data_IF_080734715682
#
_entry.id   IF_080734715682
#
_cell.length_a   1.000
_cell.length_b   1.000
_cell.length_c   1.000
_cell.angle_alpha   90.00
_cell.angle_beta   90.00
_cell.angle_gamma   90.00
#
_symmetry.space_group_name_H-M   'P 1'
#
loop_
_entity.id
_entity.type
_entity.pdbx_description
1 polymer ?
#
# COMPACT_ATOMS: atom_id res chain seq x y z
N UNK A 1 40.23 -0.73 -27.22
CA UNK A 1 39.40 -1.86 -26.79
C UNK A 1 39.19 -1.77 -25.43
N UNK A 2 38.11 -1.81 -24.68
CA UNK A 2 38.13 -2.05 -23.39
C UNK A 2 37.58 -3.08 -22.84
N UNK A 3 37.56 -3.55 -21.68
CA UNK A 3 37.98 -4.96 -21.31
C UNK A 3 36.34 -5.79 -21.14
N UNK A 4 35.36 -4.69 -21.14
CA UNK A 4 33.62 -4.50 -20.83
C UNK A 4 33.35 -5.42 -22.28
N UNK A 5 33.78 -4.95 -23.41
CA UNK A 5 32.77 -5.29 -24.86
C UNK A 5 33.37 -6.97 -24.75
N UNK A 6 34.36 -7.98 -24.55
CA UNK A 6 34.80 -9.45 -24.70
C UNK A 6 33.94 -10.09 -23.49
N UNK A 7 33.14 -9.45 -22.90
CA UNK A 7 32.37 -10.10 -21.63
C UNK A 7 31.07 -10.28 -22.16
N UNK A 8 30.53 -9.36 -22.58
CA UNK A 8 29.49 -9.41 -23.14
C UNK A 8 29.12 -10.03 -24.63
N UNK A 9 29.95 -10.36 -25.36
CA UNK A 9 30.35 -11.32 -26.56
C UNK A 9 30.85 -12.82 -26.37
N UNK A 10 31.28 -12.97 -24.97
CA UNK A 10 31.14 -14.62 -24.38
C UNK A 10 29.75 -14.89 -24.14
N UNK A 11 29.03 -13.90 -23.35
CA UNK A 11 27.54 -14.17 -22.48
C UNK A 11 26.60 -14.55 -23.54
N UNK A 12 26.83 -13.66 -24.46
CA UNK A 12 25.82 -13.86 -25.85
C UNK A 12 26.03 -15.64 -26.44
N UNK A 13 27.25 -15.92 -26.57
CA UNK A 13 27.60 -17.20 -27.53
C UNK A 13 27.37 -18.19 -26.59
N UNK A 14 27.68 -18.01 -25.26
CA UNK A 14 26.88 -18.88 -24.69
C UNK A 14 25.66 -19.31 -24.79
N UNK A 15 24.66 -18.42 -24.40
CA UNK A 15 23.31 -18.73 -24.64
C UNK A 15 22.69 -19.17 -25.94
N UNK A 16 23.64 -18.73 -26.67
CA UNK A 16 22.73 -19.56 -28.17
C UNK A 16 23.71 -21.24 -28.63
N UNK A 17 24.43 -21.65 -27.81
CA UNK A 17 24.64 -23.51 -27.64
C UNK A 17 24.78 -24.55 -26.88
N UNK A 18 23.78 -23.67 -25.92
CA UNK A 18 23.45 -24.75 -24.66
C UNK A 18 21.80 -25.78 -25.48
N UNK A 19 22.31 -26.80 -25.87
CA UNK A 19 21.28 -27.84 -26.12
C UNK A 19 20.89 -28.22 -24.77
N UNK A 20 19.55 -28.94 -24.34
CA UNK A 20 18.96 -28.75 -23.64
C UNK A 20 19.17 -30.22 -23.16
N UNK A 21 19.99 -30.73 -23.35
CA UNK A 21 20.94 -32.01 -22.46
C UNK A 21 22.08 -31.64 -21.65
N UNK A 22 22.74 -30.75 -22.46
CA UNK A 22 23.61 -29.94 -21.57
C UNK A 22 23.33 -29.64 -20.47
N UNK A 23 21.76 -28.83 -20.53
CA UNK A 23 21.49 -28.03 -19.38
C UNK A 23 20.69 -28.84 -17.98
N UNK A 24 20.55 -30.21 -18.57
CA UNK A 24 19.82 -31.40 -17.79
C UNK A 24 21.20 -31.87 -17.40
N UNK A 25 21.97 -31.99 -17.82
CA UNK A 25 23.39 -32.76 -17.07
C UNK A 25 24.41 -31.47 -16.05
N UNK A 26 23.57 -30.22 -16.41
CA UNK A 26 24.44 -29.28 -15.28
C UNK A 26 23.66 -29.15 -14.15
N UNK A 27 22.28 -29.45 -14.50
CA UNK A 27 21.15 -29.26 -12.77
C UNK A 27 21.33 -30.36 -12.76
N UNK A 28 21.20 -31.87 -12.95
CA UNK A 28 21.79 -33.13 -12.54
C UNK A 28 23.07 -33.72 -11.58
N UNK A 29 24.23 -32.63 -12.17
CA UNK A 29 25.37 -32.61 -11.51
C UNK A 29 24.91 -31.74 -10.25
N UNK A 30 24.66 -30.47 -10.65
CA UNK A 30 24.28 -29.10 -9.34
C UNK A 30 23.51 -30.11 -7.95
N UNK A 31 22.61 -30.69 -8.89
CA UNK A 31 21.39 -31.79 -7.75
C UNK A 31 22.18 -32.69 -6.94
N UNK A 32 23.11 -33.37 -7.76
CA UNK A 32 23.88 -34.61 -6.96
C UNK A 32 25.27 -34.20 -6.17
N UNK A 33 25.00 -32.78 -6.05
CA UNK A 33 26.23 -32.18 -5.50
C UNK A 33 25.79 -32.28 -4.31
N UNK A 34 24.64 -31.18 -4.28
CA UNK A 34 23.85 -31.08 -3.26
C UNK A 34 23.47 -31.96 -2.37
N UNK A 35 23.08 -32.65 -2.98
CA UNK A 35 22.81 -34.57 -1.72
C UNK A 35 23.36 -35.05 -1.55
N UNK A 36 25.03 -34.72 -2.16
CA UNK A 36 26.11 -35.43 -1.63
C UNK A 36 26.64 -34.68 -0.41
N UNK A 37 26.53 -33.36 -0.68
CA UNK A 37 27.05 -32.07 0.30
C UNK A 37 26.13 -32.91 1.58
N UNK A 38 24.58 -32.66 1.28
CA UNK A 38 23.68 -32.79 2.54
C UNK A 38 23.83 -34.46 2.96
N UNK A 39 24.35 -35.67 2.24
CA UNK A 39 24.57 -36.56 3.01
C UNK A 39 26.13 -36.78 3.63
N UNK A 40 27.03 -36.16 3.28
CA UNK A 40 27.97 -35.67 3.93
C UNK A 40 27.86 -35.08 5.30
N UNK A 41 27.08 -33.56 5.61
CA UNK A 41 26.62 -32.89 6.61
C UNK A 41 25.77 -33.90 7.60
N UNK A 42 25.01 -34.76 7.32
CA UNK A 42 24.33 -34.92 8.39
C UNK A 42 25.06 -36.17 9.07
N UNK A 43 26.16 -37.27 8.51
CA UNK A 43 26.75 -37.92 9.67
C UNK A 43 28.15 -37.47 10.21
N UNK A 44 28.23 -36.53 10.37
CA UNK A 44 29.30 -35.92 10.70
C UNK A 44 28.84 -34.51 11.73
N UNK A 45 27.86 -34.10 11.73
CA UNK A 45 27.64 -32.48 13.07
C UNK A 45 27.64 -33.70 14.19
N UNK A 46 28.39 -33.41 15.38
CA UNK A 46 28.22 -33.71 16.82
C UNK A 46 27.28 -32.98 17.17
N UNK A 47 26.37 -33.27 18.00
CA UNK A 47 25.05 -32.46 18.72
C UNK A 47 25.77 -31.46 19.62
N UNK A 48 27.08 -31.23 19.81
CA UNK A 48 27.59 -29.70 20.28
C UNK A 48 27.78 -28.55 19.47
N UNK A 49 27.83 -29.01 18.04
CA UNK A 49 28.06 -27.79 17.45
C UNK A 49 26.54 -27.05 17.17
N UNK A 50 25.05 -28.08 17.18
CA UNK A 50 24.33 -27.78 16.49
C UNK A 50 23.65 -26.58 17.86
N UNK A 51 23.83 -26.89 19.20
CA UNK A 51 23.50 -26.40 20.48
C UNK A 51 24.14 -24.85 20.23
N UNK A 52 25.54 -24.62 19.91
CA UNK A 52 26.02 -23.46 19.62
C UNK A 52 25.69 -22.92 18.22
N UNK A 53 25.10 -22.85 17.36
CA UNK A 53 24.44 -22.38 16.20
C UNK A 53 23.08 -21.32 16.68
N UNK A 54 22.50 -22.71 17.38
CA UNK A 54 21.04 -22.61 18.36
C UNK A 54 20.75 -20.98 19.25
N UNK A 55 22.11 -21.11 19.90
CA UNK A 55 22.32 -20.35 20.55
C UNK A 55 22.98 -18.33 20.20
N UNK A 56 23.13 -18.70 19.27
CA UNK A 56 23.08 -17.02 18.89
C UNK A 56 21.82 -16.20 18.41
N UNK A 57 21.29 -15.57 18.95
CA UNK A 57 19.68 -15.04 18.46
C UNK A 57 19.51 -14.42 16.62
N UNK A 58 20.97 -14.30 16.29
CA UNK A 58 20.44 -13.59 15.00
C UNK A 58 20.37 -14.55 14.13
N UNK A 59 21.06 -15.75 14.24
CA UNK A 59 20.76 -17.04 13.77
C UNK A 59 19.51 -17.66 13.40
N UNK A 60 19.43 -17.58 15.05
CA UNK A 60 17.55 -17.68 14.73
C UNK A 60 16.74 -17.16 13.84
N UNK A 61 16.99 -15.64 14.27
CA UNK A 61 15.93 -14.63 12.91
C UNK A 61 16.54 -14.85 11.75
N UNK A 62 17.55 -15.62 11.17
CA UNK A 62 18.03 -15.64 10.07
C UNK A 62 17.04 -16.63 9.37
N UNK A 63 17.18 -18.01 10.08
CA UNK A 63 16.54 -18.63 10.00
C UNK A 63 15.19 -19.31 9.63
N UNK A 64 14.84 -17.97 10.90
CA UNK A 64 12.88 -17.18 10.94
C UNK A 64 12.96 -17.04 9.72
N UNK A 65 13.55 -15.88 9.11
CA UNK A 65 13.19 -14.68 7.90
C UNK A 65 13.27 -16.20 6.42
N UNK A 66 14.01 -16.70 6.11
CA UNK A 66 14.40 -17.78 5.11
C UNK A 66 12.66 -18.77 4.90
N UNK A 67 12.37 -18.93 6.57
CA UNK A 67 11.19 -20.27 6.57
C UNK A 67 10.28 -19.05 6.14
N UNK A 68 10.03 -17.80 6.71
CA UNK A 68 8.67 -16.84 6.41
C UNK A 68 9.02 -16.87 4.94
N UNK A 69 9.94 -15.93 4.05
CA UNK A 69 10.27 -15.81 2.74
C UNK A 69 9.46 -17.11 2.31
N UNK A 70 10.58 -18.39 2.54
CA UNK A 70 9.66 -19.37 1.96
C UNK A 70 8.14 -19.89 1.83
N UNK A 71 7.87 -19.43 2.97
CA UNK A 71 5.74 -19.32 3.19
C UNK A 71 5.16 -18.51 2.26
N UNK A 72 5.68 -17.45 2.40
CA UNK A 72 5.25 -15.98 1.16
C UNK A 72 5.37 -16.56 0.13
N UNK A 73 6.34 -17.26 -0.50
CA UNK A 73 6.15 -17.50 -1.81
C UNK A 73 5.64 -18.49 -2.21
N UNK A 74 5.08 -18.94 -1.50
CA UNK A 74 4.04 -20.57 -1.41
C UNK A 74 2.56 -20.01 -1.31
N UNK A 75 2.73 -19.11 -0.44
CA UNK A 75 0.93 -18.56 -0.04
C UNK A 75 0.61 -17.34 -1.25
N UNK A 76 1.41 -16.55 -2.27
CA UNK A 76 1.44 -16.06 -3.33
C UNK A 76 0.65 -16.33 -4.36
N UNK A 77 0.79 -17.84 -4.72
CA UNK A 77 0.42 -18.31 -5.61
C UNK A 77 -1.04 -19.33 -5.53
N UNK A 78 -1.72 -19.48 -4.28
CA UNK A 78 -2.52 -20.26 -3.64
C UNK A 78 -2.89 -19.67 -2.06
N UNK A 79 -3.09 -18.44 -1.95
CA UNK A 79 -3.66 -17.80 -0.92
C UNK A 79 -4.81 -16.35 -1.48
N UNK A 80 -5.49 -16.98 -2.73
CA UNK A 80 -6.48 -16.11 -3.17
C UNK A 80 -7.84 -16.50 -2.24
N UNK A 81 -8.53 -15.25 -2.03
CA UNK A 81 -9.72 -15.54 -1.73
C UNK A 81 -10.72 -16.38 -2.60
N UNK A 82 -10.86 -17.50 -1.77
CA UNK A 82 -11.58 -18.16 -2.51
C UNK A 82 -12.92 -18.02 -4.06
N UNK A 83 -13.61 -16.91 -3.58
CA UNK A 83 -14.19 -15.68 -4.16
C UNK A 83 -13.94 -15.11 -5.48
N UNK A 84 -12.19 -15.20 -5.20
CA UNK A 84 -11.88 -13.98 -6.51
C UNK A 84 -12.27 -12.41 -6.31
N UNK A 85 -12.67 -12.27 -5.03
CA UNK A 85 -12.79 -10.84 -4.46
C UNK A 85 -11.33 -9.34 -4.63
N UNK A 86 -10.23 -10.55 -4.10
CA UNK A 86 -8.76 -10.26 -4.23
C UNK A 86 -8.28 -9.29 -5.88
N UNK A 87 -9.04 -10.11 -6.80
CA UNK A 87 -9.00 -10.02 -8.38
C UNK A 87 -9.37 -9.07 -8.80
N UNK A 88 -11.10 -9.38 -8.05
CA UNK A 88 -12.21 -7.84 -8.69
C UNK A 88 -11.36 -6.40 -8.10
N UNK A 89 -10.73 -6.63 -6.58
CA UNK A 89 -10.50 -5.54 -6.01
C UNK A 89 -9.03 -4.48 -7.00
N UNK A 90 -8.36 -5.64 -7.27
CA UNK A 90 -7.33 -5.45 -8.08
C UNK A 90 -7.20 -4.23 -9.19
N UNK A 91 -8.39 -4.50 -9.80
CA UNK A 91 -9.10 -3.41 -11.12
C UNK A 91 -9.75 -2.23 -10.51
N UNK A 92 -10.10 -2.22 -9.39
CA UNK A 92 -10.47 -0.88 -8.59
C UNK A 92 -9.21 0.14 -8.48
N UNK A 93 -8.04 -0.80 -8.24
CA UNK A 93 -6.95 -0.47 -8.19
C UNK A 93 -6.28 0.41 -9.21
N UNK A 94 -6.11 -0.26 -10.21
CA UNK A 94 -6.02 -0.02 -11.08
C UNK A 94 -6.76 1.16 -11.71
N UNK A 95 -7.75 0.96 -11.95
CA UNK A 95 -8.73 2.47 -12.17
C UNK A 95 -8.29 3.05 -11.44
N UNK A 96 -8.23 3.19 -10.19
CA UNK A 96 -7.91 4.14 -9.13
C UNK A 96 -6.24 4.88 -9.61
N UNK A 97 -5.83 4.62 -9.78
CA UNK A 97 -4.17 4.44 -10.01
C UNK A 97 -4.12 5.28 -11.56
N UNK A 98 -5.41 5.30 -12.63
CA UNK A 98 -5.34 5.90 -13.49
C UNK A 98 -5.64 7.00 -13.29
N UNK A 99 -6.83 7.36 -12.09
CA UNK A 99 -7.27 8.76 -12.23
C UNK A 99 -6.33 10.06 -12.81
N UNK A 100 -6.45 10.90 -13.46
CA UNK A 100 -6.17 11.76 -13.06
C UNK A 100 -6.11 13.20 -11.92
N UNK A 101 -7.65 12.70 -11.44
CA UNK A 101 -7.94 13.50 -10.05
C UNK A 101 -8.73 12.93 -10.10
N UNK A 102 -8.79 13.31 -8.33
CA UNK A 102 -10.31 13.09 -7.43
C UNK A 102 -10.28 14.07 -6.44
N UNK A 103 -11.90 14.04 -5.81
CA UNK A 103 -12.19 14.53 -5.00
C UNK A 103 -12.68 13.95 -3.93
N UNK A 104 -12.31 13.93 -2.66
CA UNK A 104 -12.70 12.92 -1.62
C UNK A 104 -13.61 13.48 -0.31
N UNK A 105 -14.61 14.07 0.22
CA UNK A 105 -14.89 14.07 1.50
C UNK A 105 -15.02 12.83 2.20
N UNK A 106 -14.41 13.09 3.56
CA UNK A 106 -14.20 11.82 4.62
C UNK A 106 -15.43 12.86 5.21
N UNK A 107 -16.17 12.00 5.69
CA UNK A 107 -17.00 12.61 7.60
C UNK A 107 -16.73 11.70 8.38
N UNK A 108 -15.72 12.06 9.77
CA UNK A 108 -15.56 11.10 10.78
C UNK A 108 -16.37 11.10 12.12
N UNK A 109 -16.97 9.92 12.51
CA UNK A 109 -17.72 10.17 13.21
C UNK A 109 -16.92 10.41 15.38
N UNK A 110 -16.52 11.06 15.72
CA UNK A 110 -15.71 11.23 16.72
C UNK A 110 -16.49 11.00 17.97
N UNK A 111 -15.78 10.31 19.35
CA UNK A 111 -16.25 9.29 20.75
C UNK A 111 -17.23 10.47 21.41
N UNK A 112 -16.72 11.69 21.24
CA UNK A 112 -17.73 12.78 22.07
C UNK A 112 -18.90 13.22 20.85
N UNK A 113 -19.41 12.70 19.78
CA UNK A 113 -20.79 12.33 18.94
C UNK A 113 -20.19 13.77 17.92
N UNK A 114 -19.58 14.37 17.72
CA UNK A 114 -19.24 15.12 16.45
C UNK A 114 -18.52 14.64 15.70
N UNK A 115 -19.06 14.76 14.45
CA UNK A 115 -18.73 14.82 12.86
C UNK A 115 -17.41 15.58 12.64
N UNK A 116 -16.45 15.30 11.83
CA UNK A 116 -15.38 16.15 11.87
C UNK A 116 -15.21 15.62 9.99
N UNK A 117 -15.45 17.01 8.99
CA UNK A 117 -14.95 16.69 8.02
C UNK A 117 -14.02 17.14 7.14
N UNK A 118 -13.24 16.00 6.57
CA UNK A 118 -11.97 16.38 5.99
C UNK A 118 -12.67 16.20 4.26
N UNK A 119 -11.76 17.15 3.39
CA UNK A 119 -12.16 17.41 1.85
C UNK A 119 -10.23 16.68 1.50
N UNK A 120 -10.37 16.29 0.55
CA UNK A 120 -8.92 16.18 -0.11
C UNK A 120 -9.31 16.27 -1.91
N UNK A 121 -8.33 16.79 -2.00
CA UNK A 121 -8.94 16.98 -3.46
C UNK A 121 -6.97 16.72 -4.09
N UNK A 122 -6.86 15.68 -5.25
CA UNK A 122 -5.62 15.30 -5.77
C UNK A 122 -5.64 15.70 -7.54
N UNK A 123 -4.64 15.99 -7.95
CA UNK A 123 -4.88 16.48 -9.69
C UNK A 123 -3.56 15.76 -10.06
N UNK A 124 -3.45 15.21 -10.64
CA UNK A 124 -1.97 14.60 -11.33
C UNK A 124 -1.45 15.86 -12.12
N UNK A 125 -0.06 16.53 -12.50
CA UNK A 125 1.13 15.28 -11.57
C UNK A 125 0.98 15.44 -9.90
N UNK A 126 1.42 16.74 -9.45
CA UNK A 126 1.59 16.97 -8.20
C UNK A 126 0.88 18.42 -7.66
N UNK A 127 -0.73 18.12 -7.87
CA UNK A 127 -1.68 19.27 -7.18
C UNK A 127 -2.13 18.52 -6.40
N UNK A 128 -2.30 19.44 -4.82
CA UNK A 128 -2.75 18.72 -3.62
C UNK A 128 -3.40 19.53 -2.50
N UNK A 129 -4.68 19.30 -2.46
CA UNK A 129 -5.44 20.31 -1.71
C UNK A 129 -5.85 19.24 -0.40
N UNK A 130 -6.11 19.77 1.13
CA UNK A 130 -6.08 19.32 1.99
C UNK A 130 -7.21 20.19 2.81
N UNK A 131 -8.53 19.94 3.00
CA UNK A 131 -9.07 20.52 4.61
C UNK A 131 -9.41 20.04 5.48
N UNK A 132 -8.53 20.30 6.44
CA UNK A 132 -8.80 19.78 8.20
C UNK A 132 -9.42 20.37 8.77
N UNK A 133 -10.02 20.28 10.20
CA UNK A 133 -10.62 20.90 11.16
C UNK A 133 -9.86 22.34 11.45
N UNK A 134 -8.53 22.05 11.54
CA UNK A 134 -7.13 22.50 12.51
C UNK A 134 -6.33 23.50 11.31
N UNK A 135 -6.37 22.97 9.76
CA UNK A 135 -5.30 23.32 9.03
C UNK A 135 -6.30 23.42 7.54
N UNK A 136 -5.70 24.47 6.39
CA UNK A 136 -5.93 23.96 5.00
C UNK A 136 -4.62 23.85 4.25
N UNK A 137 -4.27 22.81 3.63
CA UNK A 137 -2.93 22.81 3.13
C UNK A 137 -3.00 22.84 1.21
N UNK A 138 -2.66 23.63 0.65
CA UNK A 138 -2.60 23.61 -0.29
C UNK A 138 -1.14 23.78 -1.50
N UNK A 139 -0.86 22.27 -2.47
CA UNK A 139 0.54 22.10 -2.66
C UNK A 139 -0.17 21.94 -4.33
N UNK A 140 0.72 23.29 -5.12
CA UNK A 140 0.61 22.92 -7.05
C UNK A 140 2.13 22.26 -7.14
N UNK A 141 2.62 21.70 -6.53
CA UNK A 141 3.65 21.19 -7.22
C UNK A 141 5.26 21.61 -7.23
N UNK A 142 5.44 22.83 -6.77
CA UNK A 142 5.83 24.10 -6.55
C UNK A 142 6.68 24.17 -5.11
N UNK A 143 5.62 24.58 -4.73
CA UNK A 143 5.26 25.74 -3.22
C UNK A 143 3.92 24.97 -2.57
N UNK A 144 3.67 25.01 -1.27
CA UNK A 144 3.19 24.65 -0.73
C UNK A 144 2.48 25.69 0.55
N UNK A 145 1.41 26.03 0.70
CA UNK A 145 0.49 27.19 1.73
C UNK A 145 -0.09 25.80 2.80
N UNK A 146 0.64 26.73 3.87
CA UNK A 146 -0.65 25.77 4.84
C UNK A 146 -0.90 26.56 6.11
N UNK A 147 -2.48 26.57 5.87
CA UNK A 147 -2.93 27.89 7.07
C UNK A 147 -3.16 26.69 8.22
N UNK A 148 -3.08 27.58 9.37
CA UNK A 148 -3.27 27.15 10.62
C UNK A 148 -4.41 27.85 11.09
N UNK A 149 -5.33 27.10 11.03
CA UNK A 149 -7.04 28.40 11.06
C UNK A 149 -7.16 28.75 12.38
N UNK A 150 -6.76 27.77 13.51
CA UNK A 150 -6.99 28.45 15.15
C UNK A 150 -6.04 29.73 15.52
N UNK A 151 -4.63 29.46 14.63
CA UNK A 151 -4.19 31.02 15.28
C UNK A 151 -4.21 31.88 13.99
N UNK A 152 -5.06 31.74 12.68
CA UNK A 152 -4.76 32.65 11.42
C UNK A 152 -3.36 33.19 11.24
N UNK A 153 -2.39 31.82 11.09
CA UNK A 153 -1.32 32.18 10.60
C UNK A 153 -1.53 31.25 9.49
N UNK A 154 -0.20 31.44 8.41
CA UNK A 154 0.28 30.80 6.86
C UNK A 154 1.39 31.16 7.23
N UNK A 155 1.73 29.22 6.30
CA UNK A 155 3.27 29.33 5.91
C UNK A 155 3.26 29.14 4.57
N UNK A 156 4.69 29.33 3.51
CA UNK A 156 5.02 29.10 2.68
C UNK A 156 6.28 28.15 2.60
N UNK A 157 5.93 27.20 2.25
CA UNK A 157 7.02 25.81 2.29
C UNK A 157 7.32 25.39 1.17
N UNK A 158 8.65 24.60 0.81
CA UNK A 158 8.61 23.76 -0.32
C UNK A 158 7.27 22.61 -0.63
N UNK A 159 7.10 22.46 -1.86
CA UNK A 159 6.18 21.65 -2.44
C UNK A 159 6.80 20.02 -1.77
N UNK A 160 5.79 19.33 -0.97
CA UNK A 160 5.97 17.88 -0.40
C UNK A 160 6.55 16.72 -1.45
N UNK A 161 6.18 16.68 -2.81
CA UNK A 161 5.72 15.75 -4.18
C UNK A 161 6.96 15.48 -4.29
N UNK A 162 8.23 15.98 -4.09
CA UNK A 162 9.39 15.28 -4.41
C UNK A 162 9.41 14.32 -3.95
N UNK A 163 8.96 14.32 -1.99
CA UNK A 163 9.50 13.67 -1.04
C UNK A 163 8.17 12.19 -1.02
N UNK A 164 7.45 12.99 -1.11
CA UNK A 164 5.85 12.25 -0.65
C UNK A 164 4.99 12.40 -2.35
N UNK A 165 5.42 11.64 -2.98
CA UNK A 165 4.15 12.05 -4.88
C UNK A 165 2.79 11.77 -4.51
N UNK A 166 2.10 12.51 -5.26
CA UNK A 166 0.81 12.27 -5.24
C UNK A 166 0.20 10.98 -4.92
N UNK A 167 0.92 9.94 -5.55
CA UNK A 167 0.45 8.52 -5.33
C UNK A 167 1.03 7.92 -4.07
N UNK A 168 1.17 8.34 -3.19
CA UNK A 168 1.58 8.11 -1.93
C UNK A 168 0.85 8.85 -1.04
N UNK A 169 0.18 9.38 -1.17
CA UNK A 169 -0.61 10.36 -0.63
C UNK A 169 -1.86 9.51 0.31
N UNK A 170 -2.41 9.93 1.40
CA UNK A 170 -3.25 9.27 2.53
C UNK A 170 -4.16 8.55 1.61
N UNK A 171 -5.05 9.39 0.76
CA UNK A 171 -5.94 8.79 -0.23
C UNK A 171 -5.66 7.55 -1.15
N UNK A 172 -4.43 7.45 -1.42
CA UNK A 172 -4.26 6.75 -2.46
C UNK A 172 -3.26 5.64 -1.44
N UNK A 173 -2.74 6.09 0.07
CA UNK A 173 -2.49 5.26 1.19
C UNK A 173 -4.06 3.70 1.21
N UNK A 174 -5.48 4.89 1.52
CA UNK A 174 -6.80 4.47 1.86
C UNK A 174 -7.36 3.27 0.86
N UNK A 175 -6.62 3.63 -0.42
CA UNK A 175 -6.88 3.19 -1.70
C UNK A 175 -5.93 2.31 -2.17
N UNK A 176 -4.95 2.41 -1.67
CA UNK A 176 -3.45 1.80 -1.86
C UNK A 176 -3.11 0.92 -0.73
N UNK A 177 -3.84 0.62 0.68
CA UNK A 177 -3.62 -0.40 1.61
C UNK A 177 -3.87 -1.65 0.69
N UNK A 178 -3.71 -2.04 -0.56
CA UNK A 178 -3.85 -2.96 -0.85
C UNK A 178 -3.23 -3.10 -2.27
N UNK A 179 -2.13 -1.99 -2.83
CA UNK A 179 -1.36 -2.67 -3.88
C UNK A 179 -0.14 -3.27 -3.58
N UNK A 180 -0.18 -3.53 -2.82
CA UNK A 180 1.11 -4.25 -1.95
C UNK A 180 1.07 -5.13 -0.91
N UNK A 181 1.45 -6.42 -1.23
CA UNK A 181 0.88 -7.63 0.14
C UNK A 181 -0.84 -6.97 1.02
N UNK A 182 -1.50 -8.20 1.38
CA UNK A 182 -2.60 -7.59 1.96
C UNK A 182 -1.83 -7.04 3.45
N UNK A 183 -2.13 -5.92 3.64
CA UNK A 183 -2.03 -5.30 4.90
C UNK A 183 -2.50 -6.41 5.81
N UNK A 184 -1.49 -6.50 6.78
CA UNK A 184 -1.59 -7.62 7.75
C UNK A 184 -2.41 -7.36 8.68
N UNK A 185 -3.87 -8.21 8.56
CA UNK A 185 -4.89 -7.72 9.22
C UNK A 185 -6.67 -7.43 8.73
N UNK A 186 -6.17 -7.16 6.75
CA UNK A 186 -7.02 -6.97 6.11
C UNK A 186 -7.80 -8.00 5.27
N UNK A 187 -9.40 -8.35 5.28
CA UNK A 187 -10.17 -8.49 4.58
C UNK A 187 -11.10 -8.18 3.62
N UNK A 188 -10.96 -8.66 2.38
CA UNK A 188 -12.12 -7.90 1.53
C UNK A 188 -12.78 -9.11 0.51
N UNK A 189 -14.23 -8.75 1.25
CA UNK A 189 -15.37 -9.88 0.25
C UNK A 189 -16.06 -9.35 -0.58
N UNK A 190 -16.27 -9.93 -1.93
CA UNK A 190 -17.05 -9.39 -2.66
C UNK A 190 -18.79 -9.52 -2.27
N UNK A 191 -19.86 -8.89 -1.95
CA UNK A 191 -21.28 -8.90 -1.91
C UNK A 191 -22.02 -9.24 -2.72
N UNK A 192 -21.95 -10.03 -3.14
CA UNK A 192 -22.68 -10.47 -5.00
C UNK A 192 -24.04 -9.78 -4.90
N UNK A 193 -24.92 -10.44 -3.07
CA UNK A 193 -26.61 -9.67 -3.24
C UNK A 193 -26.74 -8.67 -2.86
N UNK A 194 -25.74 -7.98 -2.66
CA UNK A 194 -25.66 -6.44 -2.57
C UNK A 194 -25.55 -5.60 -3.82
N UNK A 195 -24.46 -6.18 -4.71
CA UNK A 195 -24.06 -6.00 -6.38
C UNK A 195 -24.84 -5.94 -7.01
N UNK A 196 -24.92 -4.87 -8.06
CA UNK A 196 -25.74 -4.83 -8.65
C UNK A 196 -25.44 -4.26 -10.49
N UNK A 197 -25.93 -4.09 -11.45
CA UNK A 197 -25.52 -3.73 -12.97
C UNK A 197 -24.58 -2.30 -13.00
N UNK A 198 -24.63 -1.67 -12.16
CA UNK A 198 -23.88 -0.53 -12.01
C UNK A 198 -23.44 -0.07 -10.83
N UNK A 199 -22.97 -0.87 -9.42
CA UNK A 199 -22.45 -0.84 -8.34
C UNK A 199 -22.18 -2.19 -7.95
N UNK A 200 -20.52 -2.28 -7.77
CA UNK A 200 -20.63 -3.69 -7.04
C UNK A 200 -19.77 -2.94 -5.36
N UNK A 201 -20.33 -3.89 -4.54
CA UNK A 201 -19.91 -3.75 -3.32
C UNK A 201 -19.30 -4.66 -2.98
N UNK A 202 -18.06 -4.25 -1.99
CA UNK A 202 -17.44 -5.28 -0.81
C UNK A 202 -17.50 -4.91 0.62
N UNK A 203 -17.74 -5.99 0.97
CA UNK A 203 -17.41 -5.60 2.71
C UNK A 203 -15.52 -6.10 3.17
N UNK A 204 -15.48 -4.90 4.01
CA UNK A 204 -14.02 -4.80 4.29
C UNK A 204 -13.68 -4.98 5.72
N UNK A 205 -12.91 -6.02 6.00
CA UNK A 205 -12.74 -6.36 7.54
C UNK A 205 -11.17 -5.73 7.85
N UNK A 206 -10.90 -4.83 8.38
CA UNK A 206 -9.72 -4.67 9.02
C UNK A 206 -9.19 -4.62 10.62
N UNK A 207 -7.93 -5.63 10.97
CA UNK A 207 -7.50 -5.81 12.40
C UNK A 207 -6.27 -5.12 12.09
N UNK A 208 -6.05 -3.88 13.03
CA UNK A 208 -4.77 -3.39 12.91
C UNK A 208 -3.64 -3.99 13.66
N UNK A 209 -2.84 -4.14 13.04
CA UNK A 209 -1.53 -5.64 14.01
C UNK A 209 -1.25 -4.81 15.16
N UNK A 210 -0.97 -3.70 15.60
CA UNK A 210 -0.15 -3.13 16.24
C UNK A 210 -0.79 -3.01 17.84
N UNK A 211 -2.29 -2.86 17.81
CA UNK A 211 -2.91 -3.00 18.86
C UNK A 211 -4.20 -3.87 18.58
N UNK A 212 -4.47 -4.68 17.39
CA UNK A 212 -5.63 -4.53 17.44
C UNK A 212 -6.79 -4.82 17.49
N UNK A 213 -6.93 -3.48 16.90
CA UNK A 213 -8.19 -2.75 16.68
C UNK A 213 -8.99 -2.73 15.49
N UNK A 214 -10.30 -3.12 15.67
CA UNK A 214 -10.84 -3.52 14.41
C UNK A 214 -11.72 -2.30 13.83
N UNK A 215 -12.08 -2.95 12.45
CA UNK A 215 -12.95 -1.81 11.95
C UNK A 215 -13.92 -3.17 10.78
N UNK A 216 -14.82 -2.51 10.37
CA UNK A 216 -15.75 -3.33 9.50
C UNK A 216 -16.08 -2.19 8.49
N UNK A 217 -16.38 -2.57 7.12
CA UNK A 217 -16.87 -1.26 6.34
C UNK A 217 -17.39 -1.97 5.19
N UNK A 218 -17.75 -1.11 3.96
CA UNK A 218 -18.18 -1.33 2.86
C UNK A 218 -17.35 -0.37 1.98
N UNK A 219 -17.55 -1.27 0.80
CA UNK A 219 -16.59 -0.07 -0.63
C UNK A 219 -17.56 -0.12 -1.87
N UNK A 220 -18.42 0.58 -2.15
CA UNK A 220 -19.05 0.83 -3.04
C UNK A 220 -18.44 1.32 -4.68
N UNK A 221 -18.27 0.58 -5.50
CA UNK A 221 -17.02 0.84 -7.03
C UNK A 221 -18.23 0.88 -7.85
N UNK A 222 -17.90 2.04 -8.65
CA UNK A 222 -18.84 2.10 -9.85
C UNK A 222 -18.46 0.86 -10.83
N UNK A 223 -19.37 0.18 -11.54
CA UNK A 223 -19.34 -1.19 -11.95
C UNK A 223 -18.42 -1.31 -13.54
N UNK A 224 -19.31 0.35 -13.96
CA UNK A 224 -18.10 0.47 -15.35
C UNK A 224 -16.52 0.68 -15.55
N UNK A 225 -16.46 1.80 -14.44
CA UNK A 225 -15.10 2.70 -14.73
C UNK A 225 -14.21 1.72 -13.24
N UNK A 226 -15.03 0.99 -12.49
CA UNK A 226 -13.94 0.14 -11.32
C UNK A 226 -13.29 1.30 -10.16
N UNK A 227 -14.33 2.56 -10.16
CA UNK A 227 -13.96 3.85 -9.55
C UNK A 227 -14.23 3.49 -8.45
N UNK A 228 -13.66 3.68 -6.95
CA UNK A 228 -14.35 4.08 -5.98
C UNK A 228 -15.74 4.91 -5.94
N UNK A 229 -16.97 4.98 -5.30
CA UNK A 229 -17.92 5.87 -5.28
C UNK A 229 -18.02 6.19 -3.59
N UNK A 230 -17.96 5.60 -3.30
CA UNK A 230 -18.15 5.29 -1.57
C UNK A 230 -16.83 4.29 -0.56
N UNK A 231 -16.68 4.61 0.42
CA UNK A 231 -16.32 3.87 1.53
C UNK A 231 -16.69 4.39 2.92
N UNK A 232 -17.19 3.26 3.72
CA UNK A 232 -17.79 3.66 4.81
C UNK A 232 -17.14 2.18 5.92
N UNK A 233 -16.55 2.60 7.07
CA UNK A 233 -16.30 1.76 7.12
C UNK A 233 -16.24 2.51 9.31
N UNK A 234 -16.67 1.47 10.36
CA UNK A 234 -17.17 1.61 11.70
C UNK A 234 -16.09 1.14 12.78
N UNK A 235 -15.57 1.17 13.40
CA UNK A 235 -15.27 0.54 14.46
C UNK A 235 -15.73 -0.67 14.82
N UNK A 236 -15.04 -1.58 15.29
CA UNK A 236 -16.01 -2.71 16.17
C UNK A 236 -15.08 -3.14 17.21
N UNK A 237 -13.84 -2.95 17.69
CA UNK A 237 -13.40 -2.60 18.98
C UNK A 237 -13.54 -1.61 19.91
N UNK A 238 -13.14 -1.96 20.99
CA UNK A 238 -13.21 -0.61 22.10
C UNK A 238 -11.84 0.55 21.70
N UNK A 239 -12.05 1.55 21.49
CA UNK A 239 -10.50 2.31 21.41
C UNK A 239 -10.04 2.33 22.46
N UNK A 240 -8.68 2.33 22.42
CA UNK A 240 -7.66 2.49 23.14
C UNK A 240 -7.49 4.04 23.51
N UNK A 241 -7.79 5.23 22.57
CA UNK A 241 -7.65 6.17 22.50
C UNK A 241 -8.52 7.40 22.19
N UNK A 242 -8.53 8.12 22.72
CA UNK A 242 -9.60 9.10 22.82
C UNK A 242 -9.90 10.25 21.81
N UNK A 243 -8.87 9.73 20.77
CA UNK A 243 -8.78 10.76 19.54
C UNK A 243 -9.04 9.57 18.61
N UNK A 244 -9.65 8.24 18.82
CA UNK A 244 -9.40 7.70 17.53
C UNK A 244 -11.08 7.81 16.89
N UNK A 245 -11.61 8.04 15.94
CA UNK A 245 -12.78 8.15 15.44
C UNK A 245 -13.52 6.49 15.55
N UNK A 246 -14.76 6.62 15.84
CA UNK A 246 -15.72 5.38 15.89
C UNK A 246 -16.10 5.12 14.52
N UNK A 247 -16.18 5.98 13.78
CA UNK A 247 -16.69 5.34 12.12
C UNK A 247 -16.15 6.70 10.98
N UNK A 248 -16.21 6.33 9.37
CA UNK A 248 -15.59 6.92 8.62
C UNK A 248 -16.59 7.07 7.45
N UNK A 249 -16.75 7.85 7.21
CA UNK A 249 -17.67 7.82 5.45
C UNK A 249 -16.60 8.58 4.26
N UNK A 250 -16.00 7.65 3.26
CA UNK A 250 -15.37 8.84 2.72
C UNK A 250 -16.27 8.78 0.76
N UNK A 251 -16.82 9.95 0.69
CA UNK A 251 -17.49 9.77 -0.52
C UNK A 251 -16.44 10.24 -1.83
N UNK A 252 -16.31 9.88 -3.13
CA UNK A 252 -15.49 9.59 -4.00
C UNK A 252 -16.05 10.62 -5.57
N UNK A 253 -15.58 11.70 -5.58
CA UNK A 253 -15.94 12.60 -7.16
C UNK A 253 -14.30 12.48 -7.88
N UNK A 254 -14.94 12.48 -9.61
CA UNK A 254 -13.99 12.45 -10.28
C UNK A 254 -13.99 13.79 -11.69
N UNK A 255 -15.31 14.29 -10.90
CA UNK A 255 -15.68 15.76 -11.44
C UNK A 255 -14.28 16.81 -11.82
N UNK A 256 -14.46 17.29 -13.21
CA UNK A 256 -12.92 18.11 -12.98
C UNK A 256 -12.90 19.46 -11.82
N UNK A 257 -11.31 19.39 -11.19
CA UNK A 257 -10.95 20.23 -10.47
C UNK A 257 -10.49 21.45 -10.84
N UNK A 258 -11.35 22.64 -10.53
CA UNK A 258 -10.86 24.40 -10.72
C UNK A 258 -8.87 24.52 -10.19
N UNK A 259 -8.91 25.48 -11.20
CA UNK A 259 -7.58 25.72 -10.73
C UNK A 259 -7.40 26.65 -9.58
N UNK A 260 -8.41 27.32 -8.87
CA UNK A 260 -8.71 28.06 -8.16
C UNK A 260 -8.30 27.89 -6.86
N UNK A 261 -9.01 25.90 -6.81
CA UNK A 261 -8.42 25.47 -5.52
C UNK A 261 -6.73 25.42 -4.71
N UNK A 262 -6.46 25.08 -6.03
CA UNK A 262 -4.90 25.56 -5.74
C UNK A 262 -4.16 26.80 -5.99
N UNK A 263 -4.44 27.56 -5.95
CA UNK A 263 -3.99 29.00 -5.64
C UNK A 263 -3.48 29.09 -4.31
N UNK A 264 -2.25 29.81 -4.25
CA UNK A 264 -1.40 29.62 -3.11
C UNK A 264 -2.03 30.95 -2.11
N UNK A 265 -3.33 31.42 -2.26
CA UNK A 265 -4.18 32.93 -1.71
C UNK A 265 -3.93 33.07 -0.11
N UNK A 266 -3.25 33.36 0.46
CA UNK A 266 -3.60 33.67 1.66
C UNK A 266 -4.71 34.58 2.04
N UNK A 267 -5.89 33.49 2.88
CA UNK A 267 -6.45 35.00 3.17
C UNK A 267 -6.70 36.02 4.42
N UNK A 268 -7.57 37.01 4.34
CA UNK A 268 -7.45 38.02 5.07
C UNK A 268 -8.08 37.89 6.31
N UNK A 269 -6.75 38.28 7.19
CA UNK A 269 -6.55 38.32 8.57
C UNK A 269 -5.86 37.22 9.10
N UNK A 270 -5.06 36.50 8.12
CA UNK A 270 -4.16 35.69 8.14
C UNK A 270 -3.16 36.22 8.41
N UNK A 271 -2.00 35.97 9.19
CA UNK A 271 -0.34 36.30 9.59
C UNK A 271 0.13 35.63 9.20
N UNK A 272 1.15 36.45 8.15
CA UNK A 272 2.26 35.05 7.64
C UNK A 272 3.46 34.96 8.35
N UNK A 273 3.74 33.59 8.83
CA UNK A 273 4.53 33.26 9.46
C UNK A 273 6.00 32.86 8.73
N UNK A 274 7.33 32.55 9.38
CA UNK A 274 8.35 32.16 8.68
C UNK A 274 8.98 30.71 8.96
#
# INVERSE_FOLDING_TARGET
MQPKDNLEQQIINLQHQADAETQQRIFSRIRQALNEDQKQQTAHMQPHIWSTIMQNRIIKYAAAAVIIIGVLVTVSFLGGSPDGAQVAWAKVLEAFNNVQQVQVVSNKLMPDGSTVTHKFCLRRPDCIYEDKTNSTIIDNGQERLVLFKNKKEAAFLPSRIDRFPVSNHTVFKIIGLFQNETLEGMTITLLEDESNKTTIVYTMDYIRPIDQLTWQGKAWVDAETNLPIKISAALTSTPDSPQEHLSEEGAFSYDPIGNDIFELTVPEGYKIIK
#
